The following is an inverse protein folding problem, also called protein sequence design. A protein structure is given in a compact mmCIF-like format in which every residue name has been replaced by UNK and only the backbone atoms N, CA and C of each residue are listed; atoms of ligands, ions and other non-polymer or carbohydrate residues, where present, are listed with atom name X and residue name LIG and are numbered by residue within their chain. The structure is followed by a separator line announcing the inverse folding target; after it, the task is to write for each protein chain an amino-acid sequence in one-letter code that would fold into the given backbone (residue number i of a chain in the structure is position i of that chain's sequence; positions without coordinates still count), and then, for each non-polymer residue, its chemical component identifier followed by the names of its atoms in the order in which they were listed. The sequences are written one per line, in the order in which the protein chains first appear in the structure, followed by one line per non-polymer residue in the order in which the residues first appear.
data_IF_380248668797
#
_entry.id   IF_380248668797
#
_cell.length_a   1.000
_cell.length_b   1.000
_cell.length_c   1.000
_cell.angle_alpha   90.00
_cell.angle_beta   90.00
_cell.angle_gamma   90.00
#
_symmetry.space_group_name_H-M   'P 1'
#
loop_
_entity.id
_entity.type
_entity.pdbx_description
1 polymer ?
#
# COMPACT_ATOMS: atom_id res chain seq x y z
N UNK A 1 25.73 9.75 -8.77
CA UNK A 1 24.08 10.45 -8.89
C UNK A 1 23.13 9.37 -8.85
N UNK A 2 22.71 8.80 -7.45
CA UNK A 2 22.14 7.40 -7.36
C UNK A 2 21.35 7.56 -5.53
N UNK A 3 20.81 8.61 -5.64
CA UNK A 3 20.03 9.05 -4.15
C UNK A 3 18.58 9.27 -4.07
N UNK A 4 18.47 10.14 -5.50
CA UNK A 4 16.77 10.37 -5.75
C UNK A 4 15.97 9.53 -6.10
N UNK A 5 16.63 8.99 -6.98
CA UNK A 5 15.72 7.67 -7.95
C UNK A 5 15.28 6.69 -6.64
N UNK A 6 16.40 6.11 -6.11
CA UNK A 6 16.77 4.88 -5.13
C UNK A 6 15.48 5.50 -4.14
N UNK A 7 15.39 6.81 -3.43
CA UNK A 7 14.71 7.30 -2.52
C UNK A 7 12.98 6.81 -2.82
N UNK A 8 12.87 7.25 -4.21
CA UNK A 8 11.63 7.38 -4.84
C UNK A 8 10.81 5.84 -5.02
N UNK A 9 11.90 4.74 -5.51
CA UNK A 9 11.71 3.38 -6.04
C UNK A 9 11.27 3.12 -4.18
N UNK A 10 11.82 3.33 -3.15
CA UNK A 10 11.78 2.63 -2.24
C UNK A 10 10.49 3.74 -1.31
N UNK A 11 10.02 4.30 -1.31
CA UNK A 11 8.66 5.12 -0.42
C UNK A 11 7.69 4.46 -1.29
N UNK A 12 7.97 4.69 -2.86
CA UNK A 12 7.05 4.03 -3.67
C UNK A 12 6.45 2.40 -3.65
N UNK A 13 7.67 1.41 -3.34
CA UNK A 13 7.30 0.32 -2.91
C UNK A 13 6.42 -0.05 -1.18
N UNK A 14 6.96 0.73 -0.51
CA UNK A 14 6.17 1.24 0.76
C UNK A 14 5.05 1.38 0.67
N UNK A 15 4.23 2.66 -0.20
CA UNK A 15 3.28 2.93 -0.34
C UNK A 15 2.43 2.01 -1.20
N UNK A 16 2.70 1.09 -1.79
CA UNK A 16 2.42 0.33 -2.67
C UNK A 16 1.71 -1.38 -1.52
N UNK A 17 2.89 -2.08 -0.92
CA UNK A 17 2.83 -2.85 0.26
C UNK A 17 1.94 -2.28 0.92
N UNK A 18 1.67 -1.31 2.07
CA UNK A 18 1.30 -0.38 2.80
C UNK A 18 -0.73 -1.10 2.39
N UNK A 19 -0.25 -0.26 1.18
CA UNK A 19 -2.00 -0.38 0.04
C UNK A 19 -2.32 -1.63 0.45
N UNK A 20 -1.97 -2.32 -0.12
CA UNK A 20 -1.98 -4.10 -0.47
C UNK A 20 -2.27 -4.85 0.97
N UNK A 21 -1.47 -4.52 1.91
CA UNK A 21 -1.28 -5.48 3.46
C UNK A 21 -2.87 -5.12 3.78
N UNK A 22 -2.94 -3.27 3.34
CA UNK A 22 -3.76 -3.08 4.99
C UNK A 22 -5.08 -3.57 4.06
N UNK A 23 -5.58 -3.41 2.90
CA UNK A 23 -7.06 -3.49 2.24
C UNK A 23 -7.09 -5.37 2.67
N UNK A 24 -5.84 -6.50 2.35
CA UNK A 24 -6.13 -7.66 2.93
C UNK A 24 -6.38 -8.03 4.55
N UNK A 25 -5.83 -6.85 5.37
CA UNK A 25 -6.23 -7.54 6.80
C UNK A 25 -7.89 -6.49 7.03
N UNK A 26 -8.26 -5.12 6.18
CA UNK A 26 -9.79 -5.44 5.82
C UNK A 26 -10.68 -6.46 5.59
N UNK A 27 -10.25 -7.46 5.01
CA UNK A 27 -11.34 -8.53 4.14
C UNK A 27 -11.11 -7.73 2.52
N UNK A 28 -11.10 -6.96 2.18
CA UNK A 28 -11.23 -6.16 0.46
C UNK A 28 -10.28 -6.91 0.44
N UNK A 29 -10.68 -8.21 -0.58
CA UNK A 29 -9.58 -8.42 -1.29
C UNK A 29 -9.54 -8.33 -2.69
N UNK A 30 -10.75 -8.13 -3.12
CA UNK A 30 -11.37 -7.38 -4.37
C UNK A 30 -10.33 -5.97 -4.95
N UNK A 31 -10.02 -5.08 -3.73
CA UNK A 31 -9.40 -3.96 -3.91
C UNK A 31 -7.91 -4.13 -3.72
N UNK A 32 -7.49 -5.27 -2.95
CA UNK A 32 -6.17 -5.43 -2.89
C UNK A 32 -5.26 -6.34 -4.08
N UNK A 33 -6.34 -6.89 -4.38
CA UNK A 33 -5.42 -7.83 -5.36
C UNK A 33 -6.15 -6.75 -7.19
N UNK A 34 -6.18 -5.27 -6.89
CA UNK A 34 -6.20 -4.21 -7.74
C UNK A 34 -4.70 -3.61 -7.38
N UNK A 35 -4.97 -3.10 -6.13
CA UNK A 35 -3.15 -3.24 -5.79
C UNK A 35 -2.25 -4.20 -6.50
N UNK A 36 -2.00 -5.07 -6.54
CA UNK A 36 -1.42 -6.20 -7.10
C UNK A 36 -0.71 -5.84 -8.06
N UNK A 37 -2.30 -5.93 -8.98
CA UNK A 37 -2.14 -6.18 -10.42
C UNK A 37 -1.39 -4.87 -11.05
N UNK A 38 -1.63 -3.38 -10.02
CA UNK A 38 -0.71 -1.95 -10.11
C UNK A 38 0.22 -2.41 -9.94
N UNK A 39 1.22 -3.13 -9.03
CA UNK A 39 2.50 -3.16 -8.95
C UNK A 39 3.12 -3.99 -9.91
N UNK A 40 2.16 -5.10 -10.09
CA UNK A 40 2.96 -5.99 -11.10
C UNK A 40 3.08 -5.16 -12.15
N UNK A 41 2.48 -4.58 -12.53
CA UNK A 41 2.69 -3.60 -13.92
C UNK A 41 3.21 -2.74 -13.53
N UNK A 42 3.85 -2.33 -12.77
CA UNK A 42 5.17 -1.20 -12.36
C UNK A 42 6.20 -2.08 -12.26
N UNK A 43 6.59 -2.57 -11.18
CA UNK A 43 7.87 -3.35 -10.93
C UNK A 43 8.05 -4.91 -11.20
N UNK A 44 7.09 -5.39 -12.16
CA UNK A 44 6.56 -6.85 -12.35
C UNK A 44 6.60 -7.49 -11.16
N UNK A 45 5.83 -8.80 -11.35
CA UNK A 45 5.25 -9.56 -10.83
C UNK A 45 6.34 -10.33 -9.45
N UNK A 46 7.83 -10.66 -10.12
CA UNK A 46 8.75 -11.24 -9.47
C UNK A 46 9.14 -10.11 -8.56
N UNK A 47 9.86 -8.72 -8.99
CA UNK A 47 9.89 -8.06 -8.16
C UNK A 47 9.21 -7.93 -6.62
N UNK A 48 8.13 -7.38 -7.08
CA UNK A 48 7.03 -7.07 -5.99
C UNK A 48 6.57 -8.08 -4.81
N UNK A 49 6.86 -9.44 -5.68
CA UNK A 49 6.71 -10.30 -4.58
C UNK A 49 8.01 -10.85 -3.45
N UNK A 50 9.09 -10.47 -4.25
CA UNK A 50 10.26 -10.23 -3.03
C UNK A 50 10.09 -9.14 -2.72
N UNK A 51 9.87 -7.89 -2.92
CA UNK A 51 9.73 -6.84 -1.54
C UNK A 51 8.54 -7.38 -0.77
N UNK A 52 7.30 -7.77 -1.00
CA UNK A 52 6.61 -8.60 -0.14
C UNK A 52 7.18 -9.55 0.70
N UNK A 53 7.79 -10.15 0.39
CA UNK A 53 8.56 -11.34 1.61
C UNK A 53 10.05 -10.53 2.13
N UNK A 54 10.69 -9.73 1.49
CA UNK A 54 11.43 -8.68 2.64
C UNK A 54 10.81 -7.76 3.59
N UNK A 55 9.28 -7.18 3.07
CA UNK A 55 8.80 -6.81 4.21
C UNK A 55 7.99 -7.20 5.43
N UNK A 56 7.55 -8.85 5.15
CA UNK A 56 6.92 -9.29 5.97
C UNK A 56 8.29 -10.11 6.69
N UNK A 57 9.14 -10.64 5.92
CA UNK A 57 10.46 -10.41 7.09
C UNK A 57 10.70 -9.57 8.12
N UNK A 58 10.99 -8.34 7.68
CA UNK A 58 11.22 -6.83 8.55
C UNK A 58 10.03 -7.25 9.54
N UNK A 59 8.75 -7.42 9.63
CA UNK A 59 8.00 -7.82 10.24
C UNK A 59 7.85 -9.06 11.31
N UNK A 60 9.38 -9.88 11.08
CA UNK A 60 9.06 -11.05 11.73
C UNK A 60 8.60 -12.33 11.27
N UNK A 61 7.57 -12.17 10.14
CA UNK A 61 6.95 -13.07 9.42
C UNK A 61 7.63 -14.09 9.07
N UNK A 62 8.53 -14.54 9.75
CA UNK A 62 9.38 -15.67 9.14
C UNK A 62 8.86 -16.98 8.58
N UNK A 63 9.04 -17.79 6.91
CA UNK A 63 8.24 -18.50 6.92
C UNK A 63 7.39 -18.69 6.12
N UNK A 64 7.88 -19.63 4.61
CA UNK A 64 6.83 -19.57 3.83
C UNK A 64 5.09 -19.46 3.67
N UNK A 65 4.78 -20.66 4.81
CA UNK A 65 3.48 -21.03 5.11
C UNK A 65 3.25 -19.74 5.58
N UNK A 66 3.78 -18.91 6.55
CA UNK A 66 3.31 -17.81 7.34
C UNK A 66 3.36 -16.55 6.35
N UNK A 67 3.95 -16.35 5.42
CA UNK A 67 4.16 -15.48 5.00
C UNK A 67 2.86 -15.75 3.51
N UNK A 68 2.81 -16.87 3.20
CA UNK A 68 1.76 -17.18 2.33
C UNK A 68 0.45 -16.67 3.13
N UNK A 69 0.25 -17.00 4.42
CA UNK A 69 -1.09 -16.53 5.30
C UNK A 69 -1.41 -15.03 5.40
N UNK A 70 -0.01 -13.86 5.36
CA UNK A 70 0.13 -12.75 5.52
C UNK A 70 -0.48 -12.08 4.08
N UNK A 71 0.09 -12.95 2.97
CA UNK A 71 -0.66 -12.52 1.09
C UNK A 71 -1.80 -12.96 1.45
N UNK A 72 -2.70 -13.74 1.80
CA UNK A 72 -3.78 -14.38 1.85
C UNK A 72 -4.65 -13.26 2.86
N UNK A 73 -4.21 -12.30 3.24
CA UNK A 73 -5.37 -11.25 4.13
C UNK A 73 -5.04 -12.04 5.84
N UNK A 74 -4.65 -12.85 6.07
CA UNK A 74 -4.46 -13.45 6.98
C UNK A 74 -3.30 -12.87 8.21
N UNK A 75 -2.69 -11.74 8.00
CA UNK A 75 -1.79 -10.91 8.51
C UNK A 75 -1.58 -10.99 9.84
N UNK A 76 -3.21 -10.92 11.00
CA UNK A 76 -2.95 -10.95 12.03
C UNK A 76 -2.60 -12.37 12.71
N UNK A 77 -3.01 -13.68 11.64
CA UNK A 77 -2.41 -14.97 11.48
C UNK A 77 -0.96 -15.42 11.72
N UNK A 78 -0.13 -14.22 10.74
CA UNK A 78 0.97 -14.58 10.43
C UNK A 78 1.75 -13.91 10.99
N UNK A 79 1.47 -12.30 12.38
CA UNK A 79 2.23 -11.76 12.96
C UNK A 79 2.27 -12.69 14.34
N UNK A 80 1.36 -12.94 14.64
CA UNK A 80 0.49 -13.34 15.87
C UNK A 80 -0.05 -11.43 16.43
N UNK A 81 -0.72 -12.37 17.71
CA UNK A 81 -1.91 -11.25 18.34
C UNK A 81 -1.65 -9.80 18.70
N UNK A 82 -0.99 -9.42 18.70
CA UNK A 82 -0.29 -7.92 17.98
C UNK A 82 -0.98 -7.49 17.15
N UNK A 83 -1.74 -7.49 16.16
CA UNK A 83 -1.76 -6.98 15.19
C UNK A 83 -3.55 -7.35 15.22
N UNK A 84 -4.04 -8.06 16.22
CA UNK A 84 -5.45 -8.62 16.73
C UNK A 84 -6.00 -7.56 17.38
N UNK A 85 -4.83 -6.34 18.08
CA UNK A 85 -5.53 -5.49 19.16
C UNK A 85 -6.47 -4.34 18.52
N UNK A 86 -5.81 -3.86 17.14
CA UNK A 86 -6.07 -2.72 16.55
C UNK A 86 -7.71 -2.68 16.09
N UNK A 87 -8.18 -1.50 16.24
CA UNK A 87 -9.55 -1.42 16.21
C UNK A 87 -9.90 -1.09 14.54
N UNK A 88 -10.98 -1.32 13.96
CA UNK A 88 -11.22 -1.71 12.67
C UNK A 88 -11.28 0.14 11.50
N UNK A 89 -10.98 0.93 12.75
CA UNK A 89 -11.05 2.27 12.25
C UNK A 89 -9.43 2.55 11.90
N UNK A 90 -8.37 2.08 13.32
CA UNK A 90 -7.91 2.20 13.11
C UNK A 90 -6.87 1.70 11.57
N UNK A 91 -7.21 0.64 11.14
CA UNK A 91 -6.99 -0.19 9.83
C UNK A 91 -7.37 0.63 9.08
N UNK A 92 -8.30 1.04 9.14
CA UNK A 92 -9.32 1.87 7.51
C UNK A 92 -7.79 3.26 8.00
N UNK A 93 -7.59 3.83 8.79
CA UNK A 93 -6.92 5.27 8.88
C UNK A 93 -5.18 4.71 8.03
N UNK A 94 -4.75 3.54 8.79
CA UNK A 94 -3.77 3.10 8.10
C UNK A 94 -3.81 2.68 6.60
N UNK A 95 -4.67 1.93 6.07
CA UNK A 95 -5.07 1.92 4.65
C UNK A 95 -5.22 3.46 3.80
N UNK A 96 -5.87 4.09 4.05
CA UNK A 96 -6.71 5.67 3.77
C UNK A 96 -4.80 6.14 3.59
N UNK A 97 -3.76 6.46 4.50
CA UNK A 97 -2.76 6.79 4.85
C UNK A 97 -1.60 6.03 3.41
N UNK A 98 -1.78 5.07 2.97
CA UNK A 98 -0.91 4.09 1.95
C UNK A 98 -1.28 4.56 0.68
N UNK A 99 -2.78 4.28 0.64
CA UNK A 99 -3.33 4.92 -0.42
C UNK A 99 -3.03 6.39 -0.96
N UNK A 100 -2.92 7.45 0.11
CA UNK A 100 -2.92 8.52 -0.48
C UNK A 100 -1.41 8.88 -0.67
N UNK A 101 -0.49 7.92 0.27
CA UNK A 101 0.88 8.12 -0.27
C UNK A 101 1.24 7.65 -1.73
N UNK A 102 0.65 6.25 -1.89
CA UNK A 102 0.65 5.76 -2.97
C UNK A 102 -0.20 6.58 -4.30
N UNK A 103 -0.91 7.55 -4.08
CA UNK A 103 -1.65 8.37 -5.54
C UNK A 103 -0.63 10.11 -5.22
N UNK A 104 -0.35 10.12 -4.69
CA UNK A 104 1.01 11.26 -4.26
C UNK A 104 2.35 10.93 -5.37
N UNK A 105 2.57 9.76 -5.05
CA UNK A 105 3.74 9.13 -5.78
C UNK A 105 3.30 8.64 -7.01
N UNK A 106 2.42 8.71 -7.54
CA UNK A 106 1.97 8.04 -8.92
C UNK A 106 1.76 9.34 -9.62
N UNK A 107 1.62 10.26 -9.08
CA UNK A 107 0.81 12.08 -9.72
C UNK A 107 2.05 12.26 -9.94
N UNK A 108 3.03 12.35 -8.83
CA UNK A 108 4.66 12.86 -9.07
C UNK A 108 5.05 12.34 -10.05
N UNK A 109 4.89 10.73 -9.87
CA UNK A 109 5.60 9.60 -11.46
C UNK A 109 4.59 10.21 -12.64
N UNK A 110 3.78 11.22 -12.46
CA UNK A 110 3.03 11.52 -14.32
C UNK A 110 2.32 10.44 -14.47
N UNK A 111 1.87 9.27 -13.88
CA UNK A 111 1.19 8.07 -13.97
C UNK A 111 -0.15 8.52 -14.04
N UNK A 112 -1.24 9.01 -14.38
CA UNK A 112 -2.19 9.61 -14.12
C UNK A 112 -3.40 7.92 -14.70
N UNK A 113 -3.07 7.09 -15.06
CA UNK A 113 -3.90 6.15 -15.71
C UNK A 113 -4.16 5.14 -14.47
N UNK A 114 -2.69 4.92 -13.47
CA UNK A 114 -2.47 4.71 -12.58
C UNK A 114 -3.08 4.90 -11.21
N UNK A 115 -3.18 6.09 -11.36
CA UNK A 115 -3.98 7.14 -9.93
C UNK A 115 -5.24 7.25 -10.12
N UNK A 116 -6.05 6.37 -11.05
CA UNK A 116 -7.66 6.41 -11.13
C UNK A 116 -8.20 4.98 -10.48
N UNK A 117 -6.68 3.81 -10.50
CA UNK A 117 -7.06 2.57 -9.57
C UNK A 117 -7.33 2.83 -8.04
N UNK A 118 -6.27 4.05 -7.69
CA UNK A 118 -6.00 3.92 -5.93
C UNK A 118 -6.95 4.97 -5.55
N UNK A 119 -7.33 6.02 -6.50
CA UNK A 119 -8.14 6.73 -6.48
C UNK A 119 -9.99 6.07 -5.91
N UNK A 120 -10.20 5.32 -6.86
CA UNK A 120 -11.43 4.58 -6.71
C UNK A 120 -11.53 4.04 -5.29
N UNK A 121 -10.05 2.60 -5.05
CA UNK A 121 -10.24 2.55 -3.86
C UNK A 121 -10.68 3.22 -2.51
N UNK A 122 -9.47 4.86 -2.51
CA UNK A 122 -9.83 5.56 -1.66
C UNK A 122 -11.15 6.06 -1.39
N UNK A 123 -11.87 6.68 -2.44
CA UNK A 123 -12.79 7.12 -2.19
C UNK A 123 -14.31 5.89 -1.41
N UNK A 124 -14.18 5.03 -1.94
CA UNK A 124 -14.72 3.93 -1.08
C UNK A 124 -14.45 3.86 -0.02
N UNK A 125 -13.52 4.35 0.41
CA UNK A 125 -12.95 4.10 2.21
C UNK A 125 -13.76 5.39 2.71
N UNK A 126 -13.39 6.75 2.31
CA UNK A 126 -13.89 8.27 2.76
C UNK A 126 -14.73 9.08 2.11
N UNK A 127 -15.09 8.56 0.88
CA UNK A 127 -15.86 9.59 0.18
C UNK A 127 -14.86 10.32 -1.19
N UNK A 128 -15.08 10.99 -2.01
CA UNK A 128 -14.19 11.69 -3.31
C UNK A 128 -13.33 12.36 -2.25
N UNK A 129 -14.39 13.62 -1.80
CA UNK A 129 -14.25 14.76 -1.77
C UNK A 129 -12.78 14.59 -0.61
N UNK A 130 -13.00 13.76 0.57
CA UNK A 130 -12.28 13.58 1.56
C UNK A 130 -10.85 12.94 1.17
N UNK A 131 -11.05 12.51 0.37
CA UNK A 131 -9.67 11.55 -0.31
C UNK A 131 -8.62 12.36 -1.33
N UNK A 132 -9.06 13.26 -1.73
CA UNK A 132 -8.97 14.25 -3.02
C UNK A 132 -8.00 15.52 -2.40
N UNK A 133 -9.05 16.03 -0.67
CA UNK A 133 -8.29 16.43 -0.02
C UNK A 133 -7.26 16.19 0.98
N UNK A 134 -6.44 14.58 1.31
CA UNK A 134 -6.02 14.56 1.89
C UNK A 134 -4.95 13.91 0.99
N UNK A 135 -4.94 13.54 -0.40
CA UNK A 135 -3.63 13.51 -1.82
C UNK A 135 -3.10 14.91 -1.88
N UNK A 136 -4.18 15.96 -2.07
CA UNK A 136 -3.36 17.45 -2.17
C UNK A 136 -2.03 17.78 -1.29
N UNK A 137 -2.90 17.84 -0.21
CA UNK A 137 -2.32 17.88 1.08
C UNK A 137 -0.74 17.37 1.36
N UNK A 138 -1.10 15.80 0.63
CA UNK A 138 0.33 14.83 0.53
C UNK A 138 1.69 15.11 -0.04
N UNK A 139 0.60 15.83 -1.71
CA UNK A 139 1.06 16.68 -2.45
C UNK A 139 2.20 17.95 -2.28
N UNK A 140 1.59 18.75 -1.80
CA UNK A 140 1.86 20.46 -0.80
C UNK A 140 3.01 19.53 0.09
N UNK A 141 2.82 18.81 0.71
CA UNK A 141 4.16 18.76 1.79
C UNK A 141 5.31 17.92 1.66
N UNK A 142 4.93 17.04 0.24
CA UNK A 142 6.32 16.31 -0.57
C UNK A 142 6.59 17.56 -1.08
N UNK A 143 6.64 18.52 -0.84
CA UNK A 143 7.20 19.52 -1.87
C UNK A 143 7.24 19.66 -3.70
N UNK A 144 5.60 20.57 -3.66
CA UNK A 144 4.60 20.32 -4.93
C UNK A 144 5.97 20.93 -6.00
N UNK A 145 6.02 20.36 -7.55
CA UNK A 145 6.78 20.39 -8.75
C UNK A 145 6.48 22.35 -8.57
#
# INVERSE_FOLDING_TARGET
MSSTLDVNKKSFTIALLGSWSSLTDLSRKGDAHKIEALANNISGAEDFSCECDKMLESLEVVGEKRKELAKNGFTHIAMGGAAATATREEKVNVAIRYLVELSADLLAAKRAGQVDVVKEIGERLIGEEEFELKVQAKIAESGGI
#
